data_IF_165899366744
#
_entry.id   IF_165899366744
#
_cell.length_a   1.000
_cell.length_b   1.000
_cell.length_c   1.000
_cell.angle_alpha   90.00
_cell.angle_beta   90.00
_cell.angle_gamma   90.00
#
_symmetry.space_group_name_H-M   'P 1'
#
loop_
_entity.id
_entity.type
_entity.pdbx_description
1 polymer ?
#
# COMPACT_ATOMS: atom_id res chain seq x y z
N UNK A 1 -36.38 -8.03 -17.53
CA UNK A 1 -35.27 -7.85 -18.60
C UNK A 1 -34.26 -8.13 -16.96
N UNK A 2 -33.14 -9.34 -17.37
CA UNK A 2 -32.44 -9.45 -15.97
C UNK A 2 -31.47 -8.61 -16.28
N UNK A 3 -30.84 -8.14 -15.47
CA UNK A 3 -29.17 -7.45 -15.17
C UNK A 3 -28.93 -8.22 -14.67
N UNK A 4 -28.24 -9.13 -15.85
CA UNK A 4 -26.65 -9.88 -15.80
C UNK A 4 -25.54 -9.13 -15.34
N UNK A 5 -24.94 -8.96 -14.36
CA UNK A 5 -24.20 -8.82 -13.75
C UNK A 5 -23.27 -10.58 -13.49
N UNK A 6 -21.98 -11.15 -14.14
CA UNK A 6 -22.16 -12.17 -14.24
C UNK A 6 -21.72 -12.71 -13.20
N UNK A 7 -22.26 -13.75 -12.18
CA UNK A 7 -21.63 -14.01 -11.03
C UNK A 7 -20.25 -14.48 -11.08
N UNK A 8 -19.28 -14.15 -11.30
CA UNK A 8 -17.76 -14.96 -10.45
C UNK A 8 -17.20 -13.89 -10.18
N UNK A 9 -16.06 -14.52 -8.96
CA UNK A 9 -15.38 -13.57 -8.26
C UNK A 9 -14.65 -12.66 -9.14
N UNK A 10 -14.93 -11.48 -9.76
CA UNK A 10 -14.35 -10.76 -9.92
C UNK A 10 -13.80 -9.53 -9.18
N UNK A 11 -12.48 -9.36 -8.72
CA UNK A 11 -11.68 -8.77 -7.83
C UNK A 11 -11.67 -7.19 -8.41
N UNK A 12 -12.17 -6.21 -7.96
CA UNK A 12 -12.22 -4.86 -8.18
C UNK A 12 -10.99 -4.15 -7.88
N UNK A 13 -9.87 -3.26 -8.30
CA UNK A 13 -9.20 -2.97 -6.98
C UNK A 13 -9.84 -1.44 -6.68
N UNK A 14 -10.38 -0.73 -6.05
CA UNK A 14 -10.99 0.76 -5.89
C UNK A 14 -9.31 1.34 -5.97
N UNK A 15 -9.25 2.51 -6.51
CA UNK A 15 -8.01 3.22 -6.86
C UNK A 15 -8.31 4.34 -5.58
N UNK A 16 -7.57 4.35 -3.94
CA UNK A 16 -7.89 4.51 -3.15
C UNK A 16 -6.46 5.81 -3.13
N UNK A 17 -6.76 7.08 -3.63
CA UNK A 17 -5.62 7.65 -2.84
C UNK A 17 -5.53 8.71 -1.26
N UNK A 18 -4.75 8.60 -1.03
CA UNK A 18 -4.90 9.46 0.24
C UNK A 18 -4.71 10.97 0.30
N UNK A 19 -6.29 11.68 0.57
CA UNK A 19 -5.97 13.15 0.33
C UNK A 19 -7.20 13.29 -0.95
N UNK A 20 -7.39 12.32 -1.94
CA UNK A 20 -8.43 12.32 -2.51
C UNK A 20 -9.53 11.93 -2.47
N UNK A 21 -10.64 12.66 -3.33
CA UNK A 21 -12.27 12.13 -3.13
C UNK A 21 -11.85 10.23 -3.97
N UNK A 22 -12.94 9.36 -3.62
CA UNK A 22 -13.14 8.53 -4.60
C UNK A 22 -14.34 8.40 -5.46
N UNK A 23 -14.35 8.27 -6.49
CA UNK A 23 -15.38 7.94 -7.61
C UNK A 23 -15.52 6.83 -8.10
N UNK A 24 -16.68 6.29 -8.00
CA UNK A 24 -16.84 4.99 -8.29
C UNK A 24 -17.76 4.85 -9.34
N UNK A 25 -18.00 4.53 -10.67
CA UNK A 25 -18.88 4.87 -11.74
C UNK A 25 -19.40 3.25 -12.48
N UNK A 26 -20.16 2.83 -12.05
CA UNK A 26 -20.65 1.44 -12.66
C UNK A 26 -21.91 1.59 -13.68
N UNK A 27 -21.28 1.27 -15.29
CA UNK A 27 -21.95 0.91 -15.95
C UNK A 27 -22.89 0.03 -16.39
N UNK A 28 -23.85 -0.13 -16.50
CA UNK A 28 -25.33 -0.96 -16.82
C UNK A 28 -24.77 -1.16 -18.35
N UNK A 29 -24.61 -2.39 -18.48
CA UNK A 29 -24.23 -3.20 -20.31
C UNK A 29 -25.42 -4.75 -20.08
N UNK A 30 -25.75 -4.93 -21.07
CA UNK A 30 -26.08 -6.07 -21.73
C UNK A 30 -24.95 -7.19 -21.87
N UNK A 31 -25.42 -8.37 -22.14
CA UNK A 31 -24.84 -9.17 -22.38
C UNK A 31 -23.69 -9.55 -23.52
N UNK A 32 -23.72 -8.20 -24.38
CA UNK A 32 -22.84 -8.22 -25.77
C UNK A 32 -21.72 -6.98 -25.13
N UNK A 33 -21.62 -6.57 -23.43
CA UNK A 33 -21.49 -5.13 -23.07
C UNK A 33 -21.80 -3.87 -23.46
N UNK A 34 -23.08 -3.74 -24.77
CA UNK A 34 -23.54 -2.77 -24.84
C UNK A 34 -24.39 -1.81 -23.91
N UNK A 35 -24.13 -0.86 -23.84
CA UNK A 35 -24.43 -0.05 -22.48
C UNK A 35 -26.04 0.19 -22.63
N UNK A 36 -26.76 -0.30 -21.68
CA UNK A 36 -28.43 -0.23 -21.22
C UNK A 36 -28.54 0.57 -20.49
N UNK A 37 -29.81 1.45 -20.19
CA UNK A 37 -30.47 2.43 -19.43
C UNK A 37 -30.71 1.71 -17.71
N UNK A 38 -30.73 2.28 -16.97
CA UNK A 38 -30.90 1.60 -15.84
C UNK A 38 -32.71 1.94 -15.39
N UNK A 39 -33.21 0.40 -14.98
CA UNK A 39 -35.03 0.87 -14.92
C UNK A 39 -35.40 2.14 -14.14
N UNK A 40 -36.82 2.52 -14.25
CA UNK A 40 -36.65 3.63 -13.91
C UNK A 40 -36.88 3.20 -11.92
N UNK A 41 -36.28 3.85 -11.17
CA UNK A 41 -36.35 3.61 -9.69
C UNK A 41 -35.47 2.52 -9.25
N UNK A 42 -34.92 1.88 -9.85
CA UNK A 42 -33.45 1.51 -9.29
C UNK A 42 -32.28 2.70 -8.98
N UNK A 43 -32.28 1.79 -7.54
CA UNK A 43 -31.34 1.86 -6.73
C UNK A 43 -30.18 1.24 -6.47
N UNK A 44 -28.52 2.41 -6.86
CA UNK A 44 -27.10 1.63 -6.59
C UNK A 44 -26.77 2.21 -4.91
N UNK A 45 -26.05 1.11 -4.01
CA UNK A 45 -25.60 2.48 -3.01
C UNK A 45 -23.95 0.95 -2.85
N UNK A 46 -22.77 1.84 -2.72
CA UNK A 46 -21.53 1.42 -2.43
C UNK A 46 -21.51 1.04 -0.99
N UNK A 47 -21.52 -0.21 -0.70
CA UNK A 47 -20.84 -0.44 0.97
C UNK A 47 -19.62 -1.09 1.47
N UNK A 48 -18.63 -0.41 2.25
CA UNK A 48 -17.43 -0.33 2.54
C UNK A 48 -17.29 -0.88 3.80
N UNK A 49 -16.62 -2.03 3.95
CA UNK A 49 -16.16 -2.50 5.29
C UNK A 49 -15.44 -2.59 6.34
N UNK A 50 -15.64 -1.40 6.67
CA UNK A 50 -14.56 -1.29 7.53
C UNK A 50 -14.43 -2.06 8.78
N UNK A 51 -13.17 -2.09 9.37
CA UNK A 51 -12.39 -3.61 9.76
C UNK A 51 -12.92 -3.19 11.47
N UNK A 52 -13.01 -2.06 11.97
CA UNK A 52 -13.63 -1.64 13.47
C UNK A 52 -14.43 -1.06 13.28
N UNK A 53 -15.16 0.32 12.36
CA UNK A 53 -15.91 1.06 12.44
C UNK A 53 -17.34 1.14 12.39
N UNK A 54 -17.46 -0.45 11.39
CA UNK A 54 -18.97 -1.06 10.64
C UNK A 54 -18.70 -0.72 9.07
N UNK A 55 -20.30 -0.19 8.69
CA UNK A 55 -20.16 -0.36 7.16
C UNK A 55 -20.26 1.42 6.96
N UNK A 56 -19.28 1.92 5.82
CA UNK A 56 -19.48 2.95 5.29
C UNK A 56 -20.27 2.78 4.05
N UNK A 57 -21.48 3.39 4.01
CA UNK A 57 -22.40 3.50 2.46
C UNK A 57 -22.11 5.12 2.10
N UNK A 58 -21.87 4.57 0.71
CA UNK A 58 -22.32 5.71 -0.60
C UNK A 58 -23.89 5.56 -1.40
N UNK A 59 -24.64 6.46 -1.54
CA UNK A 59 -25.81 6.16 -2.79
C UNK A 59 -25.25 6.68 -3.56
N UNK A 60 -25.51 5.97 -5.13
CA UNK A 60 -25.25 6.73 -6.64
C UNK A 60 -26.26 7.32 -6.88
N UNK A 61 -25.83 8.37 -7.78
CA UNK A 61 -26.37 9.24 -8.27
C UNK A 61 -25.86 8.58 -9.70
N UNK A 62 -28.10 8.25 -10.54
CA UNK A 62 -27.96 7.62 -11.54
C UNK A 62 -28.82 8.29 -12.32
N UNK A 63 -27.82 8.19 -13.55
CA UNK A 63 -28.43 9.03 -14.82
C UNK A 63 -28.89 7.84 -15.47
N UNK A 64 -28.84 7.58 -16.87
CA UNK A 64 -29.08 6.73 -18.04
C UNK A 64 -28.57 5.37 -17.53
N UNK A 65 -27.32 5.02 -18.13
CA UNK A 65 -26.71 4.00 -17.83
C UNK A 65 -25.46 3.44 -17.37
N UNK A 66 -25.19 5.00 -16.33
CA UNK A 66 -24.12 5.06 -15.71
C UNK A 66 -24.78 5.46 -14.45
N UNK A 67 -23.96 4.89 -13.09
CA UNK A 67 -24.26 4.96 -12.15
C UNK A 67 -23.19 5.52 -10.69
N UNK A 68 -23.21 6.97 -10.44
CA UNK A 68 -21.45 7.16 -9.50
C UNK A 68 -21.69 7.12 -8.29
N UNK A 69 -21.12 6.57 -7.19
CA UNK A 69 -20.87 6.91 -5.87
C UNK A 69 -19.73 7.14 -5.91
N UNK A 70 -19.93 8.59 -4.79
CA UNK A 70 -19.11 9.65 -4.81
C UNK A 70 -18.82 9.58 -3.14
N UNK A 71 -17.28 9.35 -2.87
CA UNK A 71 -17.26 9.40 -1.04
C UNK A 71 -16.15 10.46 -1.23
N UNK A 72 -16.65 11.63 -0.81
CA UNK A 72 -15.00 12.91 -0.49
C UNK A 72 -14.25 12.13 0.51
N UNK A 73 -12.74 12.70 0.61
CA UNK A 73 -11.39 13.01 0.99
C UNK A 73 -11.45 12.62 2.35
N UNK A 74 -12.40 12.95 2.93
CA UNK A 74 -12.94 13.80 4.31
C UNK A 74 -13.19 11.57 5.16
N UNK A 75 -13.89 10.80 4.09
CA UNK A 75 -14.47 9.70 4.05
C UNK A 75 -13.57 8.77 3.78
N UNK A 76 -13.03 8.78 2.54
CA UNK A 76 -12.37 7.82 1.98
C UNK A 76 -10.92 7.46 2.43
N UNK A 77 -10.09 8.58 3.52
CA UNK A 77 -8.95 8.54 4.51
C UNK A 77 -8.88 7.90 5.45
N UNK A 78 -10.45 7.50 5.76
CA UNK A 78 -10.75 6.32 6.42
C UNK A 78 -10.67 5.02 6.67
N UNK A 79 -10.55 4.52 4.93
CA UNK A 79 -10.34 3.17 4.65
C UNK A 79 -9.07 2.59 4.77
N UNK A 80 -8.82 2.01 5.32
CA UNK A 80 -7.77 0.94 5.75
C UNK A 80 -7.16 0.16 4.28
N UNK A 81 -5.74 0.14 3.92
CA UNK A 81 -5.49 -1.37 2.91
C UNK A 81 -6.37 -2.78 3.26
N UNK A 82 -6.61 -3.30 2.10
CA UNK A 82 -7.02 -4.88 2.41
C UNK A 82 -8.67 -4.41 3.07
N UNK A 83 -9.52 -3.41 2.77
CA UNK A 83 -10.78 -3.13 3.16
C UNK A 83 -11.64 -3.90 2.02
N UNK A 84 -12.59 -4.87 2.41
CA UNK A 84 -13.87 -5.62 0.86
C UNK A 84 -14.91 -4.24 0.87
N UNK A 85 -15.08 -4.52 0.04
CA UNK A 85 -16.83 -3.75 -0.65
C UNK A 85 -17.42 -4.60 -1.02
N UNK A 86 -18.94 -3.93 -1.06
CA UNK A 86 -19.40 -4.55 -1.71
C UNK A 86 -20.58 -3.77 -2.66
N UNK A 87 -21.04 -3.60 -3.89
CA UNK A 87 -22.04 -2.99 -4.25
C UNK A 87 -23.17 -3.34 -4.20
N UNK A 88 -24.08 -2.77 -3.63
CA UNK A 88 -26.06 -3.29 -3.41
C UNK A 88 -26.79 -2.28 -4.53
N UNK A 89 -27.59 -3.41 -5.17
CA UNK A 89 -28.30 -3.14 -5.99
C UNK A 89 -29.75 -3.82 -5.44
N UNK A 90 -30.62 -2.45 -5.96
CA UNK A 90 -31.92 -2.59 -5.34
C UNK A 90 -32.91 -1.77 -6.59
N UNK A 91 -34.05 -2.70 -6.54
CA UNK A 91 -34.62 -2.95 -7.88
C UNK A 91 -35.98 -2.89 -7.71
N UNK A 92 -36.74 -1.61 -8.08
CA UNK A 92 -38.37 -1.38 -7.25
C UNK A 92 -39.30 -2.00 -7.89
N UNK A 93 -40.02 -2.76 -6.98
CA UNK A 93 -41.22 -3.76 -7.72
C UNK A 93 -41.57 -5.20 -7.06
N UNK A 94 -40.53 -5.23 -6.85
CA UNK A 94 -40.20 -6.71 -5.76
C UNK A 94 -41.52 -6.90 -4.75
N UNK A 95 -42.35 -6.88 -4.91
CA UNK A 95 -43.76 -7.08 -4.20
C UNK A 95 -42.98 -8.52 -2.63
N UNK A 96 -42.74 -7.94 -1.86
CA UNK A 96 -42.40 -8.51 -0.64
C UNK A 96 -41.07 -8.28 -0.32
N UNK A 97 -40.45 -8.30 0.96
CA UNK A 97 -39.31 -8.66 1.60
C UNK A 97 -38.31 -9.14 1.15
N UNK A 98 -36.89 -8.20 0.39
CA UNK A 98 -35.96 -8.94 -0.26
C UNK A 98 -35.70 -10.42 -0.32
N UNK A 99 -36.25 -11.26 -0.75
CA UNK A 99 -36.74 -12.87 -0.49
C UNK A 99 -35.28 -13.50 -1.81
N UNK A 100 -35.03 -12.54 -2.68
CA UNK A 100 -33.53 -13.04 -3.72
C UNK A 100 -33.13 -11.65 -3.58
N UNK A 101 -31.93 -12.18 -2.77
CA UNK A 101 -30.92 -10.59 -2.73
C UNK A 101 -30.03 -10.75 -4.31
N UNK A 102 -30.40 -10.31 -5.19
CA UNK A 102 -29.85 -9.88 -6.73
C UNK A 102 -28.59 -9.32 -6.20
N UNK A 103 -27.84 -9.68 -4.86
CA UNK A 103 -26.46 -9.44 -4.71
C UNK A 103 -25.84 -9.75 -5.90
N UNK A 104 -25.02 -9.01 -6.38
CA UNK A 104 -23.94 -9.82 -7.28
C UNK A 104 -22.55 -9.04 -6.18
N UNK A 105 -21.89 -10.11 -5.66
CA UNK A 105 -21.26 -9.13 -4.80
C UNK A 105 -19.95 -9.31 -5.96
N UNK A 106 -19.68 -7.83 -5.84
CA UNK A 106 -18.62 -7.64 -6.83
C UNK A 106 -17.23 -7.61 -5.85
N UNK A 107 -16.82 -8.26 -5.04
CA UNK A 107 -15.76 -8.29 -4.20
C UNK A 107 -14.75 -8.09 -4.75
N UNK A 108 -14.17 -7.04 -4.51
CA UNK A 108 -12.97 -5.78 -4.80
C UNK A 108 -12.11 -5.99 -3.42
N UNK A 109 -11.10 -5.68 -3.36
CA UNK A 109 -10.55 -5.51 -2.78
C UNK A 109 -9.85 -3.47 -2.82
N UNK A 110 -9.36 -2.92 -1.91
CA UNK A 110 -8.98 -1.69 -1.65
C UNK A 110 -7.19 -1.79 -1.81
N UNK A 111 -6.83 -1.63 -3.08
CA UNK A 111 -5.30 -1.45 -2.79
C UNK A 111 -5.23 0.26 -3.23
N UNK A 112 -4.56 0.97 -2.13
CA UNK A 112 -3.84 1.88 -1.56
C UNK A 112 -2.73 2.34 -2.80
N UNK A 113 -3.19 3.19 -3.60
CA UNK A 113 -1.83 3.39 -4.55
C UNK A 113 -1.11 4.87 -3.88
N UNK A 114 -0.35 4.52 -2.91
CA UNK A 114 0.63 5.60 -3.00
C UNK A 114 0.90 6.11 -4.39
N UNK A 115 1.35 7.77 -4.20
CA UNK A 115 2.16 7.98 -5.46
C UNK A 115 3.69 7.17 -5.90
N UNK A 116 3.83 6.49 -5.33
CA UNK A 116 5.17 5.88 -5.20
C UNK A 116 5.07 4.08 -5.64
N UNK A 117 4.09 3.39 -5.35
CA UNK A 117 3.49 2.34 -5.73
C UNK A 117 2.60 1.56 -6.60
N UNK A 118 2.46 1.44 -7.89
CA UNK A 118 1.98 0.62 -8.74
C UNK A 118 2.62 -0.99 -8.51
N UNK A 119 1.57 -1.24 -8.35
CA UNK A 119 2.37 -3.29 -8.13
C UNK A 119 3.13 -3.25 -9.40
N UNK A 120 3.92 -3.86 -9.96
CA UNK A 120 4.23 -4.49 -11.16
C UNK A 120 3.43 -5.79 -11.09
N UNK A 121 2.29 -5.79 -12.14
CA UNK A 121 2.31 -7.09 -12.76
C UNK A 121 0.80 -6.52 -13.55
N UNK A 122 -0.08 -5.54 -13.85
CA UNK A 122 -1.42 -5.42 -14.62
C UNK A 122 -1.04 -5.34 -15.65
N UNK A 123 -1.20 -6.84 -16.16
CA UNK A 123 -2.02 -7.07 -17.70
C UNK A 123 -2.77 -6.18 -18.30
N UNK A 124 -2.15 -5.90 -19.87
CA UNK A 124 -3.43 -5.16 -20.40
C UNK A 124 -4.63 -5.84 -20.67
N UNK A 125 -5.97 -5.24 -20.40
CA UNK A 125 -7.02 -5.16 -20.81
C UNK A 125 -7.49 -4.49 -21.95
N UNK A 126 -7.86 -4.81 -23.57
CA UNK A 126 -7.50 -3.70 -24.74
C UNK A 126 -9.24 -3.18 -24.50
N UNK A 127 -8.92 -1.81 -24.13
CA UNK A 127 -10.55 -1.05 -24.38
C UNK A 127 -10.63 -0.96 -26.01
N UNK A 128 -11.47 -1.44 -26.43
CA UNK A 128 -11.85 -1.32 -27.73
C UNK A 128 -13.04 0.31 -27.82
N UNK A 129 -12.59 1.26 -28.36
CA UNK A 129 -13.38 2.42 -29.04
C UNK A 129 -14.27 2.51 -30.18
N UNK A 130 -15.18 2.96 -30.12
CA UNK A 130 -16.18 2.58 -31.44
C UNK A 130 -15.53 3.37 -32.86
N UNK A 131 -14.23 4.10 -32.53
CA UNK A 131 -13.44 4.37 -34.01
C UNK A 131 -12.39 4.11 -34.06
N UNK A 132 -11.87 2.83 -33.45
CA UNK A 132 -10.76 1.97 -33.74
C UNK A 132 -9.89 1.98 -33.01
N UNK A 133 -8.77 0.46 -32.95
CA UNK A 133 -8.30 0.19 -32.03
C UNK A 133 -7.04 1.27 -31.84
N UNK A 134 -7.05 1.98 -30.74
CA UNK A 134 -6.00 2.90 -30.25
C UNK A 134 -4.88 1.47 -29.20
N UNK A 135 -3.97 0.79 -29.68
CA UNK A 135 -3.24 0.35 -29.17
C UNK A 135 -2.05 1.14 -29.07
N UNK A 136 -2.24 1.62 -27.25
CA UNK A 136 -1.38 1.85 -26.32
C UNK A 136 -0.53 1.12 -26.30
N UNK A 137 0.92 1.23 -26.95
CA UNK A 137 2.29 0.59 -26.14
C UNK A 137 2.23 1.19 -24.75
N UNK A 138 1.83 0.09 -23.97
CA UNK A 138 2.23 0.08 -22.80
C UNK A 138 3.68 -0.68 -22.25
N UNK A 139 5.11 0.27 -22.48
CA UNK A 139 6.37 -0.14 -22.01
C UNK A 139 6.17 -1.20 -21.13
N UNK A 140 5.75 -2.58 -21.64
CA UNK A 140 6.17 -3.70 -20.14
C UNK A 140 7.16 -3.35 -18.92
N UNK A 141 7.31 -3.35 -18.50
CA UNK A 141 8.40 -3.42 -17.27
C UNK A 141 9.18 -4.57 -17.74
N UNK A 142 10.03 -4.52 -17.39
CA UNK A 142 11.31 -5.27 -18.21
C UNK A 142 11.38 -6.42 -16.71
N UNK A 143 11.77 -7.72 -17.15
CA UNK A 143 11.49 -8.94 -16.12
C UNK A 143 12.71 -8.14 -15.30
N UNK A 144 12.02 -8.68 -13.85
CA UNK A 144 12.41 -8.04 -11.93
C UNK A 144 13.88 -8.41 -13.00
N UNK A 145 15.11 -8.04 -12.21
CA UNK A 145 16.53 -8.90 -12.49
C UNK A 145 16.71 -9.74 -11.21
N UNK A 146 17.72 -10.25 -11.99
CA UNK A 146 17.87 -11.64 -11.13
C UNK A 146 18.28 -11.12 -9.56
N UNK A 147 17.55 -12.19 -8.74
CA UNK A 147 18.05 -11.77 -7.01
C UNK A 147 19.33 -11.61 -7.09
N UNK A 148 19.72 -10.80 -6.32
CA UNK A 148 21.45 -10.60 -5.77
C UNK A 148 21.60 -12.49 -4.98
N UNK A 149 22.95 -12.49 -5.28
CA UNK A 149 23.35 -13.56 -4.13
C UNK A 149 23.14 -13.05 -2.73
N UNK A 150 22.84 -14.38 -2.03
CA UNK A 150 22.13 -14.17 -0.80
C UNK A 150 24.18 -13.41 0.19
N UNK A 151 24.26 -12.35 0.89
CA UNK A 151 25.16 -12.33 1.43
C UNK A 151 25.91 -12.91 2.56
N UNK A 152 26.98 -13.62 2.86
CA UNK A 152 27.29 -14.41 3.61
C UNK A 152 27.25 -13.78 5.02
N UNK A 153 26.91 -12.52 4.83
CA UNK A 153 27.75 -12.35 6.78
C UNK A 153 26.87 -12.17 7.63
N UNK A 154 26.81 -12.45 9.39
CA UNK A 154 26.43 -12.16 9.91
C UNK A 154 26.80 -10.80 10.89
N UNK A 155 25.37 -9.71 11.03
CA UNK A 155 25.28 -8.87 11.12
C UNK A 155 24.40 -8.80 12.61
N UNK A 156 25.47 -7.57 13.81
CA UNK A 156 25.28 -7.59 14.31
C UNK A 156 24.41 -5.68 15.04
N UNK A 157 23.15 -5.62 14.89
CA UNK A 157 23.06 -4.55 15.60
C UNK A 157 22.70 -3.76 17.12
N UNK A 158 22.62 -2.80 17.34
CA UNK A 158 22.29 -2.37 18.72
C UNK A 158 22.91 -2.44 19.73
N UNK A 159 24.47 -2.72 19.02
CA UNK A 159 25.11 -3.16 20.02
C UNK A 159 25.74 -1.98 20.85
N UNK A 160 25.70 -2.06 22.42
CA UNK A 160 26.58 -1.08 23.41
C UNK A 160 27.78 -1.44 23.56
N UNK A 161 28.90 -1.15 22.89
CA UNK A 161 30.50 -1.30 23.43
C UNK A 161 30.49 -0.98 24.51
N UNK A 162 31.69 -1.61 25.04
CA UNK A 162 32.35 -1.34 26.17
C UNK A 162 33.20 -0.57 26.88
N UNK A 163 32.96 0.69 27.80
CA UNK A 163 33.53 1.56 27.60
C UNK A 163 32.52 2.60 28.19
N UNK A 164 32.40 3.18 29.63
CA UNK A 164 31.76 3.81 29.72
C UNK A 164 32.18 5.73 29.62
N UNK A 165 31.00 6.09 29.12
CA UNK A 165 31.27 7.18 28.60
C UNK A 165 30.94 8.31 29.53
N UNK A 166 32.03 9.33 29.55
CA UNK A 166 32.11 10.29 31.04
C UNK A 166 32.85 11.75 30.85
N UNK A 167 32.56 12.47 29.28
CA UNK A 167 33.74 13.28 28.52
C UNK A 167 34.61 12.85 28.87
N UNK A 168 35.54 12.13 28.99
CA UNK A 168 36.89 11.63 28.71
C UNK A 168 37.42 10.59 28.01
N UNK A 169 36.61 9.29 28.24
CA UNK A 169 36.61 8.15 27.76
C UNK A 169 36.51 8.33 25.86
N UNK A 170 37.35 8.29 25.38
CA UNK A 170 37.56 8.12 23.74
C UNK A 170 37.29 6.43 23.05
N UNK A 171 37.50 5.89 23.76
CA UNK A 171 37.99 4.23 23.13
C UNK A 171 36.61 3.49 23.42
N UNK A 172 36.07 2.47 22.80
CA UNK A 172 35.05 1.69 23.18
C UNK A 172 35.27 0.75 22.46
N UNK A 173 35.39 -0.95 23.06
CA UNK A 173 35.23 -1.96 22.28
C UNK A 173 34.15 -2.75 22.01
N UNK A 174 33.79 -2.95 20.93
CA UNK A 174 32.92 -4.10 20.54
C UNK A 174 32.96 -5.10 20.95
N UNK A 175 32.20 -6.51 21.40
CA UNK A 175 32.13 -7.99 21.94
C UNK A 175 32.79 -8.59 20.63
N UNK A 176 32.55 -8.50 18.97
CA UNK A 176 33.25 -9.20 18.08
C UNK A 176 33.95 -7.97 17.04
N UNK A 177 34.66 -9.30 16.91
CA UNK A 177 35.75 -8.24 15.33
C UNK A 177 34.73 -7.59 14.46
N UNK A 178 34.16 -6.50 14.13
CA UNK A 178 33.85 -5.82 13.02
C UNK A 178 34.66 -5.95 11.83
N UNK A 179 33.89 -6.72 10.44
CA UNK A 179 34.50 -6.32 9.09
C UNK A 179 35.21 -4.12 9.04
N UNK A 180 36.26 -4.03 9.13
CA UNK A 180 36.45 -2.53 8.37
C UNK A 180 35.79 -2.27 7.25
N UNK A 181 34.97 -0.86 7.46
CA UNK A 181 34.07 -0.47 6.17
C UNK A 181 33.13 -0.58 7.30
N UNK A 182 32.46 -2.04 8.13
CA UNK A 182 31.20 -2.46 7.97
C UNK A 182 30.38 -0.90 9.46
N UNK A 183 31.14 -0.34 10.12
CA UNK A 183 30.79 0.28 11.44
C UNK A 183 29.29 1.22 10.96
N UNK A 184 28.13 1.64 12.07
CA UNK A 184 27.30 2.29 12.18
C UNK A 184 27.10 2.74 13.54
N UNK A 185 27.86 3.64 14.04
CA UNK A 185 28.07 4.10 15.58
C UNK A 185 27.15 5.44 15.24
N UNK A 186 26.42 5.32 16.80
CA UNK A 186 25.38 6.40 17.26
C UNK A 186 25.43 6.29 18.71
N UNK A 187 25.02 8.33 18.67
CA UNK A 187 25.58 8.75 19.78
C UNK A 187 23.98 9.39 20.18
N UNK A 188 23.38 9.11 21.23
CA UNK A 188 21.60 9.31 21.19
C UNK A 188 21.36 9.43 20.19
N UNK A 189 21.28 8.04 19.87
CA UNK A 189 20.78 8.00 18.25
C UNK A 189 21.11 8.68 17.18
N UNK A 190 21.32 9.64 16.79
CA UNK A 190 22.00 10.65 15.89
C UNK A 190 23.38 9.25 15.48
N UNK A 191 23.80 9.62 14.11
CA UNK A 191 24.60 8.33 13.62
C UNK A 191 25.76 9.44 13.09
N UNK A 192 26.93 9.32 13.85
CA UNK A 192 28.59 9.77 13.69
C UNK A 192 29.01 9.20 12.49
N UNK A 193 29.66 10.39 11.71
CA UNK A 193 30.36 10.19 10.61
C UNK A 193 32.04 9.67 10.80
N UNK A 194 31.99 8.50 9.61
CA UNK A 194 33.03 8.25 10.29
C UNK A 194 34.72 9.00 9.47
N UNK A 195 35.56 9.00 10.41
CA UNK A 195 36.37 9.87 10.14
C UNK A 195 36.55 11.53 10.43
N UNK A 196 35.21 12.20 11.01
CA UNK A 196 34.96 12.90 11.38
C UNK A 196 34.93 12.78 13.10
N UNK A 197 33.40 12.29 12.85
CA UNK A 197 32.81 11.76 14.75
C UNK A 197 33.88 10.66 15.28
N UNK A 198 34.19 9.27 14.49
CA UNK A 198 34.75 8.63 14.81
C UNK A 198 35.73 7.54 13.66
N UNK A 199 36.99 6.95 14.57
CA UNK A 199 37.55 6.01 13.83
C UNK A 199 37.11 4.62 14.14
N UNK A 200 37.80 4.03 13.25
CA UNK A 200 37.70 2.77 13.99
C UNK A 200 39.09 1.83 13.88
N UNK A 201 39.81 0.94 14.77
CA UNK A 201 40.60 -0.31 14.50
C UNK A 201 39.87 -1.50 15.57
N UNK A 202 39.97 -2.49 14.47
CA UNK A 202 38.97 -3.35 14.97
C UNK A 202 39.85 -4.08 16.19
N UNK A 203 38.95 -4.27 17.09
CA UNK A 203 37.20 -4.38 17.69
C UNK A 203 36.85 -2.79 18.24
N UNK A 204 37.53 -1.71 17.81
CA UNK A 204 37.88 -0.63 18.84
C UNK A 204 37.33 0.83 17.67
N UNK A 205 36.10 1.46 18.54
CA UNK A 205 35.60 2.27 17.97
C UNK A 205 36.10 3.46 18.64
N UNK A 206 36.63 5.15 18.14
CA UNK A 206 37.59 5.60 18.80
C UNK A 206 36.60 6.90 18.36
N UNK A 207 36.38 7.86 19.47
CA UNK A 207 35.50 9.04 19.41
C UNK A 207 36.22 9.99 18.96
N UNK A 208 36.48 11.16 18.18
CA UNK A 208 37.29 12.06 18.05
C UNK A 208 36.97 13.39 19.31
N UNK A 209 35.64 13.34 19.57
CA UNK A 209 35.26 14.06 20.67
C UNK A 209 34.61 12.79 21.46
N UNK A 210 35.45 12.79 23.11
CA UNK A 210 34.59 12.06 24.24
C UNK A 210 33.23 12.47 24.40
N UNK A 211 32.36 11.29 24.34
CA UNK A 211 31.29 11.16 24.44
C UNK A 211 30.88 11.80 26.24
N UNK A 212 29.74 12.61 26.59
CA UNK A 212 29.12 12.72 28.05
C UNK A 212 28.78 11.83 28.51
N UNK A 213 29.01 12.03 29.94
CA UNK A 213 28.13 10.68 30.91
C UNK A 213 26.88 10.59 30.35
N UNK A 214 26.35 11.39 30.21
CA UNK A 214 24.79 11.10 30.19
C UNK A 214 24.34 10.53 28.33
N UNK A 215 25.30 10.55 27.52
CA UNK A 215 25.18 9.81 26.36
C UNK A 215 24.98 8.22 26.13
N UNK A 216 24.44 7.86 24.89
CA UNK A 216 24.02 6.73 24.58
C UNK A 216 24.77 6.17 23.82
N UNK A 217 25.63 5.11 23.65
CA UNK A 217 26.51 4.72 22.42
C UNK A 217 26.01 3.40 22.04
N UNK A 218 25.51 3.26 20.59
CA UNK A 218 25.32 2.13 19.96
C UNK A 218 26.03 1.96 18.59
N UNK A 219 26.14 0.87 18.51
CA UNK A 219 26.72 0.34 17.25
C UNK A 219 26.28 -0.79 16.19
N UNK A 220 26.06 -0.84 15.34
CA UNK A 220 25.76 -1.79 14.21
C UNK A 220 27.41 -2.00 13.29
N UNK A 221 27.37 -3.56 12.86
CA UNK A 221 28.55 -3.88 11.93
C UNK A 221 28.18 -5.37 11.32
N UNK A 222 28.99 -5.59 10.74
CA UNK A 222 29.00 -6.73 10.20
C UNK A 222 30.57 -7.95 10.62
N UNK A 223 29.79 -8.90 11.13
CA UNK A 223 31.55 -9.66 11.79
C UNK A 223 32.12 -10.09 10.81
N UNK A 224 33.62 -10.07 11.13
CA UNK A 224 34.43 -9.95 10.29
C UNK A 224 34.82 -12.03 10.38
#
# INVERSE_FOLDING_TARGET
MALLFTPGAQVYDLPIIIGEDLVVDFQNQDANGNPVDYAPGVALRLDIYLWAEGIMSAQAQISTNHAVCFLPHSRTDQIAQGVYWRCVLTVPGGLGTPASVDIVPVNGAVVLYGPDSAPAGAGSVPLTLPNGNVSILVPTPGPPGVSGIAGTGVSVFGEVPAGTPNGSTTVFTCANNFQSGSTRVYRNGLREERGLGYSESTPTIIFTTAPMGTDVITVDYLIA
#
